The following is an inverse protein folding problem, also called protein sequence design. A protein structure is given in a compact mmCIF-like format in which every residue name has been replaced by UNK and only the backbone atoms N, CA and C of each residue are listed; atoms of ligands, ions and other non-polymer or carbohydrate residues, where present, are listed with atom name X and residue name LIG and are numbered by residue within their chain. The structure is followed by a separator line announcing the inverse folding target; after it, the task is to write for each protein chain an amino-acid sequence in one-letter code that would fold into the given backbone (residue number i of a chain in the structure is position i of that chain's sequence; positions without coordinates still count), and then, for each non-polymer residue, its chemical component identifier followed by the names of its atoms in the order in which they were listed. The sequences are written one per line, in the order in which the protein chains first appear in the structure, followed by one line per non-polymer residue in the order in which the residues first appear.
data_IF_368056763261
#
_entry.id   IF_368056763261
#
_cell.length_a   1.000
_cell.length_b   1.000
_cell.length_c   1.000
_cell.angle_alpha   90.00
_cell.angle_beta   90.00
_cell.angle_gamma   90.00
#
_symmetry.space_group_name_H-M   'P 1'
#
loop_
_entity.id
_entity.type
_entity.pdbx_description
1 polymer ?
#
# COMPACT_ATOMS: atom_id res chain seq x y z
N UNK A 1 9.77 -16.40 -13.72
CA UNK A 1 9.34 -15.73 -12.37
C UNK A 1 10.37 -15.96 -11.28
N UNK A 2 10.98 -14.35 -11.37
CA UNK A 2 12.29 -14.01 -10.61
C UNK A 2 12.38 -14.43 -9.46
N UNK A 3 13.37 -15.11 -8.57
CA UNK A 3 13.25 -15.39 -7.16
C UNK A 3 13.77 -14.69 -6.51
N UNK A 4 13.54 -13.47 -5.74
CA UNK A 4 14.02 -12.43 -5.25
C UNK A 4 15.28 -12.72 -3.79
N UNK A 5 16.83 -12.40 -4.82
CA UNK A 5 18.28 -12.82 -4.19
C UNK A 5 18.69 -12.36 -3.22
N UNK A 6 17.96 -11.05 -2.24
CA UNK A 6 18.02 -11.13 -1.00
C UNK A 6 17.66 -11.59 0.24
N UNK A 7 17.79 -11.96 0.92
CA UNK A 7 16.99 -12.25 2.54
C UNK A 7 16.01 -11.34 3.06
N UNK A 8 16.63 -9.79 2.92
CA UNK A 8 15.86 -8.19 3.39
C UNK A 8 14.98 -8.38 2.79
N UNK A 9 15.11 -8.32 1.29
CA UNK A 9 13.90 -8.06 0.22
C UNK A 9 12.52 -8.93 0.49
N UNK A 10 12.94 -10.37 0.85
CA UNK A 10 11.87 -11.79 1.43
C UNK A 10 11.17 -10.94 2.51
N UNK A 11 11.77 -10.44 3.35
CA UNK A 11 11.38 -9.96 4.85
C UNK A 11 10.57 -9.06 4.90
N UNK A 12 10.74 -8.39 3.79
CA UNK A 12 9.87 -6.95 3.55
C UNK A 12 9.05 -7.08 2.86
N UNK A 13 8.77 -8.40 1.55
CA UNK A 13 7.41 -8.66 1.13
C UNK A 13 6.73 -9.43 1.75
N UNK A 14 7.24 -10.65 2.29
CA UNK A 14 6.42 -11.23 3.54
C UNK A 14 5.94 -10.33 4.77
N UNK A 15 6.21 -9.08 5.18
CA UNK A 15 6.11 -8.88 6.15
C UNK A 15 4.28 -7.71 6.01
N UNK A 16 4.90 -7.65 4.52
CA UNK A 16 3.43 -6.72 3.72
C UNK A 16 2.53 -7.73 3.28
N UNK A 17 2.71 -9.03 3.02
CA UNK A 17 1.82 -9.99 2.64
C UNK A 17 0.80 -10.48 3.69
N UNK A 18 1.69 -10.22 5.24
CA UNK A 18 1.26 -10.63 6.38
C UNK A 18 0.37 -9.76 6.86
N UNK A 19 1.14 -8.42 7.08
CA UNK A 19 0.26 -7.45 6.91
C UNK A 19 -1.03 -6.84 6.01
N UNK A 20 -1.21 -7.32 4.76
CA UNK A 20 -2.15 -7.42 4.17
C UNK A 20 -3.32 -8.80 4.38
N UNK A 21 -3.06 -9.88 4.55
CA UNK A 21 -3.67 -10.90 5.03
C UNK A 21 -4.58 -10.79 6.47
N UNK A 22 -3.66 -9.87 7.54
CA UNK A 22 -4.39 -10.25 8.65
C UNK A 22 -5.34 -8.58 8.57
N UNK A 23 -5.31 -7.54 7.72
CA UNK A 23 -6.02 -6.39 7.46
C UNK A 23 -7.39 -7.31 6.66
N UNK A 24 -6.84 -7.70 5.79
CA UNK A 24 -8.53 -8.30 4.83
C UNK A 24 -9.27 -9.44 5.67
N UNK A 25 -8.33 -10.22 6.37
CA UNK A 25 -9.12 -10.93 7.40
C UNK A 25 -10.18 -10.34 8.45
N UNK A 26 -9.97 -9.11 8.90
CA UNK A 26 -10.46 -8.33 9.54
C UNK A 26 -11.62 -7.51 9.41
N UNK A 27 -11.13 -7.10 7.90
CA UNK A 27 -12.06 -6.45 7.08
C UNK A 27 -13.47 -7.25 6.54
N UNK A 28 -13.19 -8.31 6.16
CA UNK A 28 -13.88 -9.25 5.61
C UNK A 28 -15.42 -9.59 6.87
N UNK A 29 -14.79 -10.12 8.09
CA UNK A 29 -14.84 -9.99 8.92
C UNK A 29 -16.03 -9.29 9.49
N UNK A 30 -15.90 -7.62 9.72
CA UNK A 30 -16.80 -5.97 9.69
C UNK A 30 -17.93 -6.38 8.74
N UNK A 31 -17.32 -6.29 7.23
CA UNK A 31 -18.05 -6.66 6.44
C UNK A 31 -19.18 -7.14 6.62
N UNK A 32 -18.96 -8.87 6.42
CA UNK A 32 -20.27 -9.98 7.47
C UNK A 32 -21.14 -9.59 8.15
N UNK A 33 -20.81 -9.07 8.95
CA UNK A 33 -21.55 -8.48 10.05
C UNK A 33 -22.46 -7.75 10.11
N UNK A 34 -21.72 -6.76 9.58
CA UNK A 34 -22.18 -5.43 8.96
C UNK A 34 -23.56 -5.65 8.04
N UNK A 35 -23.14 -6.50 6.65
CA UNK A 35 -24.45 -7.29 5.87
C UNK A 35 -25.22 -8.07 6.31
N UNK A 36 -24.95 -9.25 7.84
CA UNK A 36 -26.10 -9.69 8.80
C UNK A 36 -26.84 -8.91 9.93
N UNK A 37 -26.42 -7.55 9.60
CA UNK A 37 -27.08 -6.38 10.47
C UNK A 37 -28.53 -5.78 9.65
N UNK A 38 -27.74 -5.55 8.79
CA UNK A 38 -28.74 -4.72 8.07
C UNK A 38 -29.58 -5.14 7.47
N UNK A 39 -31.22 -4.74 7.30
CA UNK A 39 -31.98 -5.69 6.82
C UNK A 39 -31.79 -4.87 4.98
N UNK A 40 -32.53 -5.61 4.05
CA UNK A 40 -32.53 -6.21 2.88
C UNK A 40 -33.07 -4.48 2.36
N UNK A 41 -34.37 -3.84 3.25
CA UNK A 41 -34.47 -2.63 3.12
C UNK A 41 -33.59 -1.03 2.78
N UNK A 42 -32.56 -1.20 3.91
CA UNK A 42 -31.40 -0.17 3.61
C UNK A 42 -30.80 0.04 2.44
N UNK A 43 -31.54 0.08 1.28
CA UNK A 43 -31.02 0.65 0.13
C UNK A 43 -31.43 1.82 -0.19
N UNK A 44 -32.29 2.27 0.48
CA UNK A 44 -33.45 3.77 0.79
C UNK A 44 -32.49 4.39 1.02
N UNK A 45 -31.48 4.25 1.84
CA UNK A 45 -30.91 5.16 2.97
C UNK A 45 -29.67 5.15 2.05
N UNK A 46 -28.44 6.32 1.63
CA UNK A 46 -27.60 6.49 1.59
C UNK A 46 -26.03 6.59 1.88
N UNK A 47 -26.69 6.59 3.37
CA UNK A 47 -25.67 6.18 4.37
C UNK A 47 -24.98 4.43 4.46
N UNK A 48 -25.79 4.11 3.88
CA UNK A 48 -25.77 2.69 4.18
C UNK A 48 -24.57 2.55 3.27
N UNK A 49 -24.07 2.89 2.30
CA UNK A 49 -23.02 2.31 1.16
C UNK A 49 -21.88 3.05 1.75
N UNK A 50 -21.94 4.11 2.31
CA UNK A 50 -21.05 4.66 3.20
C UNK A 50 -19.59 3.49 3.86
N UNK A 51 -20.19 2.37 4.60
CA UNK A 51 -19.51 1.53 4.96
C UNK A 51 -18.77 0.79 4.38
N UNK A 52 -19.60 -0.21 3.56
CA UNK A 52 -19.17 -0.94 2.08
C UNK A 52 -17.78 -0.28 1.48
N UNK A 53 -18.19 0.98 1.48
CA UNK A 53 -16.95 1.60 0.17
C UNK A 53 -15.86 1.54 1.29
N UNK A 54 -15.53 2.35 2.66
CA UNK A 54 -14.51 2.48 3.30
C UNK A 54 -13.59 1.05 3.40
N UNK A 55 -14.61 0.24 3.91
CA UNK A 55 -13.75 -1.36 3.76
C UNK A 55 -13.26 -1.46 2.78
N UNK A 56 -13.86 -1.29 1.81
CA UNK A 56 -13.49 -1.58 0.51
C UNK A 56 -12.26 -1.30 0.09
N UNK A 57 -12.34 0.45 0.23
CA UNK A 57 -11.18 0.86 0.06
C UNK A 57 -9.74 0.47 0.89
N UNK A 58 -9.67 0.02 2.37
CA UNK A 58 -8.84 -0.55 2.82
C UNK A 58 -8.19 -1.50 1.93
N UNK A 59 -9.01 -2.46 1.76
CA UNK A 59 -9.04 -3.77 1.33
C UNK A 59 -7.94 -3.71 0.13
N UNK A 60 -8.09 -2.51 -0.68
CA UNK A 60 -7.61 -2.18 -2.09
C UNK A 60 -6.36 -1.85 -1.75
N UNK A 61 -6.48 -1.06 -0.83
CA UNK A 61 -5.38 -0.33 -0.43
C UNK A 61 -4.40 -1.36 -0.19
N UNK A 62 -4.49 -2.12 0.85
CA UNK A 62 -2.94 -3.23 1.82
C UNK A 62 -2.81 -4.17 0.04
N UNK A 63 -3.86 -4.36 -0.54
CA UNK A 63 -3.67 -5.58 -1.76
C UNK A 63 -2.93 -4.97 -2.99
N UNK A 64 -2.71 -3.52 -3.15
CA UNK A 64 -2.08 -2.55 -3.97
C UNK A 64 -0.82 -2.31 -3.25
N UNK A 65 -0.56 -2.06 -2.10
CA UNK A 65 0.87 -2.59 -1.53
C UNK A 65 1.20 -3.76 -1.68
N UNK A 66 0.81 -4.82 -1.51
CA UNK A 66 2.15 -6.15 -1.77
C UNK A 66 1.97 -5.75 -3.57
N UNK A 67 1.74 -5.85 -3.92
CA UNK A 67 1.28 -5.40 -5.70
C UNK A 67 2.94 -4.67 -6.07
N UNK A 68 2.60 -3.63 -5.32
CA UNK A 68 3.87 -2.83 -5.55
C UNK A 68 5.20 -3.42 -4.93
N UNK A 69 5.27 -3.89 -3.54
CA UNK A 69 5.73 -4.77 -3.41
C UNK A 69 6.81 -5.50 -4.37
N UNK A 70 6.01 -6.17 -5.40
CA UNK A 70 6.92 -7.41 -6.09
C UNK A 70 7.19 -6.47 -7.11
N UNK A 71 6.32 -5.69 -7.36
CA UNK A 71 7.20 -4.89 -8.32
C UNK A 71 8.59 -4.04 -8.02
N UNK A 72 8.45 -3.40 -6.64
CA UNK A 72 9.87 -2.81 -6.59
C UNK A 72 10.65 -3.99 -6.25
N UNK A 73 10.88 -5.03 -6.00
CA UNK A 73 11.84 -6.21 -5.87
C UNK A 73 12.24 -6.60 -7.23
N UNK A 74 11.52 -6.27 -8.06
CA UNK A 74 11.93 -6.89 -9.39
C UNK A 74 12.66 -5.73 -10.54
N UNK A 75 12.16 -4.54 -9.63
CA UNK A 75 13.16 -3.35 -10.73
C UNK A 75 14.07 -2.45 -10.13
N UNK A 76 14.11 -3.00 -8.49
CA UNK A 76 15.34 -2.62 -7.26
C UNK A 76 14.79 -1.18 -7.20
N UNK A 77 14.01 -0.93 -7.47
CA UNK A 77 13.96 0.71 -7.22
C UNK A 77 13.23 1.43 -5.95
N UNK A 78 14.15 2.03 -5.92
CA UNK A 78 14.34 3.09 -4.19
C UNK A 78 13.03 4.02 -4.70
N UNK A 79 12.41 4.14 -4.95
CA UNK A 79 11.34 5.66 -5.35
C UNK A 79 9.94 4.56 -5.14
N UNK A 80 9.95 3.87 -5.61
CA UNK A 80 8.69 2.40 -5.58
C UNK A 80 8.98 2.22 -3.54
N UNK A 81 10.19 2.07 -3.25
CA UNK A 81 10.05 1.51 -1.57
C UNK A 81 9.79 2.79 -0.68
N UNK A 82 9.74 3.81 -1.28
CA UNK A 82 9.14 5.14 -0.57
C UNK A 82 8.23 5.39 -1.44
N UNK A 83 7.15 5.44 -1.69
CA UNK A 83 6.30 5.16 -2.20
C UNK A 83 5.18 3.71 -1.21
N UNK A 84 5.77 2.53 -1.30
CA UNK A 84 5.38 1.71 -0.53
C UNK A 84 5.23 2.34 1.19
N UNK A 85 6.23 2.89 1.75
CA UNK A 85 6.38 3.42 3.01
C UNK A 85 5.22 4.18 3.16
N UNK A 86 4.86 5.81 2.11
CA UNK A 86 4.07 7.02 2.77
C UNK A 86 2.77 6.12 2.34
N UNK A 87 2.40 5.63 1.51
CA UNK A 87 1.24 4.46 1.48
C UNK A 87 1.06 3.77 2.86
N UNK A 88 1.67 3.15 3.32
CA UNK A 88 1.70 2.77 4.41
C UNK A 88 1.06 3.72 5.91
N UNK A 89 1.86 4.54 5.69
CA UNK A 89 1.67 5.75 6.65
C UNK A 89 -0.34 6.16 6.31
N UNK A 90 -0.09 6.52 5.00
CA UNK A 90 -2.17 7.15 4.72
C UNK A 90 -2.51 5.97 4.85
N UNK A 91 -2.76 4.61 5.05
CA UNK A 91 -3.21 3.58 4.94
C UNK A 91 -3.51 3.23 6.97
N UNK A 92 -2.32 3.79 7.76
CA UNK A 92 -2.96 4.30 9.19
C UNK A 92 -3.77 5.07 9.22
N UNK A 93 -3.77 6.31 8.74
CA UNK A 93 -4.45 7.64 9.51
C UNK A 93 -5.67 7.41 8.04
N UNK A 94 -5.91 6.69 7.20
CA UNK A 94 -7.15 6.50 6.74
C UNK A 94 -8.03 5.50 7.76
N UNK A 95 -7.67 4.06 7.88
CA UNK A 95 -8.06 3.47 9.32
C UNK A 95 -8.49 4.31 9.92
N UNK A 96 -7.89 5.27 11.23
CA UNK A 96 -8.13 6.35 11.93
C UNK A 96 -9.83 6.75 11.52
N UNK A 97 -9.58 7.59 10.58
CA UNK A 97 -10.77 8.51 10.24
C UNK A 97 -11.80 7.09 9.82
N UNK A 98 -11.55 5.82 9.19
CA UNK A 98 -12.63 5.30 9.17
C UNK A 98 -13.41 4.82 10.53
N UNK A 99 -12.51 4.39 11.27
CA UNK A 99 -13.19 4.18 12.76
C UNK A 99 -14.80 5.57 12.98
N UNK A 100 -13.81 6.59 12.88
CA UNK A 100 -15.10 7.65 13.23
C UNK A 100 -16.08 7.44 12.37
N UNK A 101 -15.91 7.29 11.20
CA UNK A 101 -16.84 7.39 9.80
C UNK A 101 -18.01 5.86 10.45
N UNK A 102 -17.43 5.05 10.62
CA UNK A 102 -18.27 3.66 10.67
C UNK A 102 -18.97 4.28 12.16
N UNK A 103 -18.30 4.59 13.68
CA UNK A 103 -19.13 4.97 14.52
C UNK A 103 -20.60 6.25 13.77
N UNK A 104 -20.08 7.52 13.42
CA UNK A 104 -20.98 8.20 13.31
C UNK A 104 -22.35 7.29 12.62
N UNK A 105 -21.84 6.55 11.65
CA UNK A 105 -22.56 5.87 10.45
C UNK A 105 -23.31 4.74 11.67
N UNK A 106 -22.93 3.99 12.25
CA UNK A 106 -23.88 2.75 13.46
C UNK A 106 -24.73 3.97 13.83
N UNK A 107 -24.09 5.08 14.88
CA UNK A 107 -25.42 5.97 15.31
C UNK A 107 -26.54 6.71 14.34
N UNK A 108 -26.13 7.12 13.36
CA UNK A 108 -27.43 7.43 12.82
C UNK A 108 -28.40 6.72 12.27
N UNK A 109 -27.79 5.14 11.70
CA UNK A 109 -28.70 4.50 11.11
C UNK A 109 -29.85 3.71 11.93
N UNK A 110 -29.20 3.41 13.50
CA UNK A 110 -29.83 3.47 14.34
C UNK A 110 -31.34 4.08 14.77
N UNK A 111 -30.61 5.19 15.10
CA UNK A 111 -31.64 6.13 14.93
C UNK A 111 -32.94 6.56 13.83
N UNK A 112 -32.40 6.26 12.65
CA UNK A 112 -32.99 5.88 11.53
C UNK A 112 -34.53 5.28 11.07
N UNK A 113 -35.65 5.59 10.76
CA UNK A 113 -36.39 5.34 10.35
C UNK A 113 -37.02 5.04 8.77
N UNK A 114 -37.86 4.10 8.34
CA UNK A 114 -37.87 4.24 6.96
C UNK A 114 -39.40 4.76 6.77
N UNK A 115 -39.56 5.39 5.67
CA UNK A 115 -41.43 5.78 4.98
C UNK A 115 -42.70 5.05 5.69
N UNK A 116 -42.34 3.72 6.24
CA UNK A 116 -43.34 2.80 6.58
C UNK A 116 -42.82 2.40 7.86
N UNK A 117 -42.14 3.03 9.18
CA UNK A 117 -41.84 3.18 10.61
C UNK A 117 -40.76 1.83 10.95
N UNK A 118 -40.70 1.33 9.86
CA UNK A 118 -39.88 -0.32 10.56
C UNK A 118 -38.83 0.20 10.75
N UNK A 119 -37.82 -0.58 11.54
CA UNK A 119 -36.26 -0.11 11.85
C UNK A 119 -35.60 -0.80 10.80
N UNK A 120 -34.98 0.27 10.55
CA UNK A 120 -33.80 -0.24 8.88
C UNK A 120 -32.82 -1.50 9.47
N UNK A 121 -32.51 -1.87 10.57
CA UNK A 121 -31.96 -2.34 11.39
C UNK A 121 -32.59 -3.06 13.14
N UNK A 122 -32.22 -4.32 13.25
CA UNK A 122 -32.44 -5.32 13.75
C UNK A 122 -31.23 -4.35 15.43
N UNK A 123 -32.64 -3.80 15.64
CA UNK A 123 -31.98 -3.11 17.35
C UNK A 123 -32.08 -4.02 18.77
N UNK A 124 -31.90 -5.31 18.79
CA UNK A 124 -31.64 -6.24 19.79
C UNK A 124 -30.63 -6.14 19.83
N UNK A 125 -29.41 -6.15 18.86
CA UNK A 125 -28.24 -6.53 18.50
C UNK A 125 -27.58 -5.20 18.42
N UNK A 126 -26.34 -5.03 19.15
CA UNK A 126 -25.62 -3.79 19.33
C UNK A 126 -24.54 -4.10 18.15
N UNK A 127 -24.33 -4.16 17.21
CA UNK A 127 -23.26 -4.43 16.13
C UNK A 127 -22.28 -3.54 16.58
N UNK A 128 -21.92 -2.46 16.72
CA UNK A 128 -21.11 -1.23 17.21
C UNK A 128 -19.99 -2.24 18.48
N UNK A 129 -20.74 -2.77 19.43
CA UNK A 129 -20.05 -3.30 20.38
C UNK A 129 -18.92 -4.43 19.66
N UNK A 130 -19.53 -5.25 18.88
CA UNK A 130 -18.80 -6.29 18.43
C UNK A 130 -17.86 -6.28 17.54
N UNK A 131 -18.03 -4.74 16.10
CA UNK A 131 -17.38 -4.42 15.35
C UNK A 131 -15.82 -3.63 16.00
N UNK A 132 -16.27 -3.23 17.48
CA UNK A 132 -15.25 -1.61 17.67
C UNK A 132 -14.13 -2.56 17.96
N UNK A 133 -13.87 -3.73 18.51
CA UNK A 133 -12.74 -4.44 18.67
C UNK A 133 -11.91 -4.61 17.71
N UNK A 134 -12.39 -5.28 16.51
CA UNK A 134 -11.69 -5.81 14.85
C UNK A 134 -11.38 -4.09 14.32
N UNK A 135 -12.32 -3.34 14.53
CA UNK A 135 -11.83 -1.83 13.21
C UNK A 135 -10.89 -1.32 14.48
N UNK A 136 -10.25 -1.50 15.68
CA UNK A 136 -9.32 -0.68 16.74
C UNK A 136 -8.25 -1.97 15.96
N UNK A 137 -8.34 -3.05 16.06
CA UNK A 137 -6.97 -3.80 15.33
C UNK A 137 -6.69 -3.76 13.86
N UNK A 138 -7.37 -3.13 13.21
CA UNK A 138 -6.51 -2.90 11.88
C UNK A 138 -5.76 -1.64 12.12
N UNK A 139 -5.82 -0.47 12.47
CA UNK A 139 -4.92 0.55 12.64
C UNK A 139 -3.73 0.10 13.28
N UNK A 140 -3.99 -0.73 14.51
CA UNK A 140 -2.53 -1.02 15.39
C UNK A 140 -1.82 -2.25 14.74
N UNK A 141 -2.31 -3.12 13.37
CA UNK A 141 -1.68 -4.05 12.73
C UNK A 141 -1.06 -3.08 11.66
N UNK A 142 -1.31 -2.18 10.97
CA UNK A 142 -0.84 -1.40 9.82
C UNK A 142 0.31 -0.52 10.84
N UNK A 143 -0.20 -0.17 11.95
CA UNK A 143 1.03 0.96 12.43
C UNK A 143 2.18 -0.10 13.18
N UNK A 144 1.95 -1.36 13.41
CA UNK A 144 3.09 -1.93 13.89
C UNK A 144 3.84 -2.75 12.82
N UNK A 145 3.27 -2.90 11.52
CA UNK A 145 3.93 -2.78 10.62
C UNK A 145 4.90 -1.99 10.04
N UNK A 146 4.16 -0.87 9.78
CA UNK A 146 4.84 0.55 9.68
C UNK A 146 6.03 0.91 10.62
N UNK A 147 6.25 0.29 11.84
CA UNK A 147 7.49 0.07 12.77
C UNK A 147 8.14 -0.97 12.43
N UNK A 148 8.15 -1.62 11.63
CA UNK A 148 9.27 -2.63 10.94
C UNK A 148 9.49 -2.59 10.10
N UNK A 149 9.00 -1.62 9.15
CA UNK A 149 8.91 -1.55 7.84
C UNK A 149 10.02 -0.28 7.77
N UNK A 150 10.27 0.50 8.45
CA UNK A 150 11.02 1.70 8.56
C UNK A 150 12.63 1.02 8.92
N UNK A 151 12.93 0.19 9.99
CA UNK A 151 14.69 -0.51 9.88
C UNK A 151 14.62 -1.13 8.34
N UNK A 152 13.88 -1.94 7.63
CA UNK A 152 13.85 -2.89 6.83
C UNK A 152 14.27 -2.21 5.79
N UNK A 153 13.20 -1.40 5.87
CA UNK A 153 13.22 0.00 4.39
C UNK A 153 14.97 0.68 4.34
N UNK A 154 15.23 1.27 5.19
CA UNK A 154 16.59 1.84 5.73
C UNK A 154 17.38 0.90 5.27
N UNK A 155 17.56 -0.53 5.52
CA UNK A 155 18.61 -1.33 4.95
C UNK A 155 18.45 -1.82 3.62
N UNK A 156 17.20 -1.95 2.65
CA UNK A 156 16.67 -1.99 1.31
C UNK A 156 17.16 -0.48 0.53
N UNK A 157 17.12 0.19 1.23
CA UNK A 157 17.37 1.68 0.56
C UNK A 157 18.95 1.75 0.32
N UNK A 158 19.73 1.39 1.13
CA UNK A 158 21.02 1.10 1.30
C UNK A 158 21.54 0.24 0.05
N UNK A 159 21.15 -0.68 0.10
CA UNK A 159 21.67 -1.79 -1.00
C UNK A 159 20.94 -1.05 -2.47
N UNK A 160 19.85 -0.58 -2.82
CA UNK A 160 19.38 -0.27 -3.60
C UNK A 160 20.34 0.66 -4.06
N UNK A 161 20.74 1.86 -3.17
CA UNK A 161 22.00 3.14 -3.53
C UNK A 161 23.57 2.59 -3.70
N UNK A 162 23.75 1.68 -3.48
CA UNK A 162 24.85 1.03 -3.49
C UNK A 162 24.87 -0.29 -4.90
N UNK A 163 23.86 -0.56 -5.26
CA UNK A 163 24.09 -1.14 -6.58
C UNK A 163 23.69 -0.01 -8.06
N UNK A 164 23.22 1.42 -7.67
CA UNK A 164 23.50 1.94 -8.60
C UNK A 164 24.73 2.76 -8.38
N UNK A 165 25.15 3.24 -7.39
CA UNK A 165 26.75 3.95 -7.27
C UNK A 165 27.60 2.64 -8.00
N UNK A 166 27.48 1.25 -8.33
CA UNK A 166 28.12 0.26 -9.01
C UNK A 166 27.90 0.56 -10.43
N UNK A 167 26.36 0.75 -10.69
CA UNK A 167 25.99 1.22 -12.31
C UNK A 167 26.63 2.04 -13.14
N UNK A 168 26.83 2.93 -12.07
CA UNK A 168 27.27 4.53 -12.51
C UNK A 168 29.05 4.42 -12.73
N UNK A 169 29.80 3.83 -11.61
CA UNK A 169 31.08 3.69 -11.42
C UNK A 169 31.54 3.40 -12.89
N UNK A 170 30.54 2.18 -13.19
CA UNK A 170 31.25 1.96 -14.93
C UNK A 170 31.81 0.54 -14.84
N UNK A 171 31.64 -0.79 -15.82
CA UNK A 171 32.59 -1.12 -16.07
C UNK A 171 33.53 -0.65 -16.72
N UNK A 172 34.88 -0.19 -16.65
CA UNK A 172 35.56 0.23 -17.13
C UNK A 172 35.44 0.57 -19.03
N UNK A 173 34.83 -0.77 -19.37
CA UNK A 173 35.27 -0.59 -20.71
C UNK A 173 33.99 -0.23 -21.30
N UNK A 174 33.57 0.84 -20.91
CA UNK A 174 32.53 1.27 -21.47
C UNK A 174 32.84 2.99 -21.77
N UNK A 175 33.75 3.53 -20.63
CA UNK A 175 34.18 4.83 -20.64
C UNK A 175 35.59 4.80 -21.57
N UNK A 176 36.10 3.70 -21.49
CA UNK A 176 37.51 3.47 -22.97
C UNK A 176 37.18 3.39 -24.51
N UNK A 177 35.74 3.36 -24.33
CA UNK A 177 34.93 3.48 -25.81
C UNK A 177 34.92 4.95 -26.38
N UNK A 178 34.14 5.59 -25.22
CA UNK A 178 33.66 7.00 -25.42
C UNK A 178 34.95 7.82 -25.54
N UNK A 179 36.18 7.69 -24.86
CA UNK A 179 37.75 8.44 -24.80
C UNK A 179 38.04 8.11 -26.14
N UNK A 180 37.83 7.04 -26.77
CA UNK A 180 38.68 6.38 -28.04
C UNK A 180 38.39 7.56 -28.87
N UNK A 181 36.53 7.56 -29.23
CA UNK A 181 36.06 8.34 -30.64
C UNK A 181 36.24 9.89 -29.89
N UNK A 182 36.91 10.37 -29.15
CA UNK A 182 37.07 11.73 -28.90
C UNK A 182 38.62 11.91 -28.99
N UNK A 183 39.38 10.96 -29.07
CA UNK A 183 41.07 10.78 -29.40
C UNK A 183 41.22 11.15 -31.03
N UNK A 184 40.32 9.90 -31.37
CA UNK A 184 40.30 9.33 -33.02
C UNK A 184 39.63 10.84 -33.76
N UNK A 185 39.07 11.81 -33.41
CA UNK A 185 38.03 12.83 -34.27
C UNK A 185 39.41 14.11 -34.44
N UNK A 186 40.03 14.63 -33.79
CA UNK A 186 41.23 15.66 -34.29
C UNK A 186 42.15 14.96 -34.99
N UNK A 187 42.70 13.74 -35.14
CA UNK A 187 43.50 12.87 -35.82
C UNK A 187 43.05 13.15 -37.34
N UNK A 188 41.93 13.01 -37.35
CA UNK A 188 41.09 12.80 -39.06
C UNK A 188 40.76 13.99 -39.72
N UNK A 189 41.83 14.96 -39.67
CA UNK A 189 41.53 16.69 -40.16
C UNK A 189 42.85 16.14 -41.51
N UNK A 190 42.89 15.80 -42.65
CA UNK A 190 43.68 16.18 -43.51
C UNK A 190 43.83 17.09 -43.83
N UNK A 191 45.04 18.26 -43.49
CA UNK A 191 45.86 19.05 -44.17
C UNK A 191 45.45 19.02 -45.46
N UNK A 192 44.88 19.99 -46.20
CA UNK A 192 44.67 19.79 -47.47
C UNK A 192 45.23 21.84 -47.69
N UNK A 193 47.00 22.02 -47.34
CA UNK A 193 47.35 22.96 -47.50
C UNK A 193 47.48 23.18 -49.15
N UNK A 194 46.81 24.73 -49.73
CA UNK A 194 47.40 25.28 -50.93
C UNK A 194 47.75 24.66 -51.93
N UNK A 195 47.26 25.36 -52.75
CA UNK A 195 47.71 25.55 -54.45
C UNK A 195 46.26 26.53 -54.71
#
# INVERSE_FOLDING_TARGET
MYRPTSTNERWFCGALVVQALLVLVLEIYILVQWQSWVNPNITQVTISYQVPVNLTLIMFAVVYEVILSLEMVHHKNSILLLAICLSNICAVAYSAMQYTSMYDTTHSIVNSRDSHLQPLVDISRDLWKEIQPAEILVPIVLGLTTLVLWPVAYCVHKEFSWAIYQCVQGSPQSRYQYLGYEVIAPFASPIITQS
#
